data_IF_061247611547
#
_entry.id   IF_061247611547
#
_cell.length_a   1.000
_cell.length_b   1.000
_cell.length_c   1.000
_cell.angle_alpha   90.00
_cell.angle_beta   90.00
_cell.angle_gamma   90.00
#
_symmetry.space_group_name_H-M   'P 1'
#
loop_
_entity.id
_entity.type
_entity.pdbx_description
1 polymer ?
#
# COMPACT_ATOMS: atom_id res chain seq x y z
N UNK A 1 12.29 -11.16 6.38
CA UNK A 1 12.69 -10.10 4.47
C UNK A 1 13.77 -10.54 4.02
N UNK A 2 13.96 -11.21 2.70
CA UNK A 2 15.23 -11.21 1.84
C UNK A 2 14.97 -10.35 0.92
N UNK A 3 16.25 -9.94 0.28
CA UNK A 3 16.37 -9.21 -1.00
C UNK A 3 15.24 -9.33 -1.96
N UNK A 4 15.35 -10.85 -2.30
CA UNK A 4 14.09 -11.26 -3.17
C UNK A 4 12.84 -10.97 -2.97
N UNK A 5 12.42 -10.56 -1.95
CA UNK A 5 10.92 -10.28 -1.36
C UNK A 5 10.82 -8.73 -1.87
N UNK A 6 11.28 -7.91 -2.21
CA UNK A 6 11.42 -6.63 -3.01
C UNK A 6 10.95 -6.48 -3.77
N UNK A 7 9.94 -5.99 -4.43
CA UNK A 7 9.00 -5.92 -5.82
C UNK A 7 8.63 -4.81 -6.19
N UNK A 8 9.09 -3.74 -5.41
CA UNK A 8 8.15 -2.26 -6.09
C UNK A 8 8.48 -1.21 -4.84
N UNK A 9 8.71 -0.03 -5.55
CA UNK A 9 9.30 1.87 -5.04
C UNK A 9 7.90 2.52 -5.24
N UNK A 10 7.35 3.02 -4.07
CA UNK A 10 6.41 3.31 -4.00
C UNK A 10 6.83 5.14 -3.77
N UNK A 11 5.93 5.66 -4.89
CA UNK A 11 5.52 7.43 -4.78
C UNK A 11 3.82 7.45 -4.55
N UNK A 12 3.65 8.48 -3.62
CA UNK A 12 2.55 9.12 -3.20
C UNK A 12 2.47 10.10 -4.42
N UNK A 13 1.28 10.61 -5.15
CA UNK A 13 0.82 11.74 -5.92
C UNK A 13 -0.43 12.24 -5.54
N UNK A 14 -0.40 13.76 -5.93
CA UNK A 14 -1.44 14.28 -6.09
C UNK A 14 -2.58 14.24 -6.91
N UNK A 15 -2.13 14.01 -7.97
CA UNK A 15 -2.90 14.10 -9.45
C UNK A 15 -2.49 12.63 -9.96
N UNK A 16 -3.05 11.96 -9.38
CA UNK A 16 -3.19 10.38 -9.92
C UNK A 16 -3.12 10.02 -11.26
N UNK A 17 -4.20 10.71 -11.98
CA UNK A 17 -4.43 10.63 -13.33
C UNK A 17 -3.35 10.82 -14.29
N UNK A 18 -3.02 12.09 -13.89
CA UNK A 18 -2.21 13.05 -14.87
C UNK A 18 -0.51 12.61 -14.30
N UNK A 19 0.02 12.03 -13.45
CA UNK A 19 0.81 11.28 -13.14
C UNK A 19 1.08 9.82 -14.12
N UNK A 20 0.06 9.28 -14.11
CA UNK A 20 -0.02 7.65 -14.82
C UNK A 20 0.61 8.30 -16.06
N UNK A 21 -0.81 9.24 -16.52
CA UNK A 21 -0.25 9.59 -18.22
C UNK A 21 0.80 9.96 -18.63
N UNK A 22 1.10 10.99 -17.46
CA UNK A 22 2.95 11.42 -18.09
C UNK A 22 3.90 10.31 -18.04
N UNK A 23 4.26 9.96 -16.85
CA UNK A 23 5.10 8.58 -16.88
C UNK A 23 4.80 7.39 -18.03
N UNK A 24 3.67 7.45 -18.36
CA UNK A 24 3.47 6.36 -19.76
C UNK A 24 4.16 7.01 -20.84
N UNK A 25 3.98 8.08 -20.89
CA UNK A 25 4.49 9.17 -22.09
C UNK A 25 6.08 9.16 -21.83
N UNK A 26 6.70 9.80 -21.12
CA UNK A 26 7.64 9.95 -20.96
C UNK A 26 8.89 8.81 -20.48
N UNK A 27 8.44 7.90 -19.72
CA UNK A 27 9.09 6.52 -19.98
C UNK A 27 8.67 5.52 -20.75
N UNK A 28 7.72 5.36 -21.47
CA UNK A 28 7.24 4.05 -22.03
C UNK A 28 6.79 3.00 -20.98
N UNK A 29 6.30 3.51 -19.77
CA UNK A 29 5.79 3.02 -18.72
C UNK A 29 4.29 1.83 -19.22
N UNK A 30 4.16 0.85 -19.24
CA UNK A 30 2.49 0.04 -19.16
C UNK A 30 2.29 0.26 -17.35
N UNK A 31 0.84 0.12 -17.26
CA UNK A 31 0.28 -0.06 -16.41
C UNK A 31 -0.84 -1.17 -16.15
N UNK A 32 -0.69 -2.07 -14.52
CA UNK A 32 -1.68 -2.75 -14.18
C UNK A 32 -2.51 -2.39 -14.64
N UNK A 33 -4.38 -3.22 -14.13
CA UNK A 33 -5.35 -2.30 -13.39
C UNK A 33 -5.26 -1.45 -12.67
N UNK A 34 -6.02 -0.44 -12.04
CA UNK A 34 -6.06 0.23 -11.62
C UNK A 34 -6.76 -0.24 -10.16
N UNK A 35 -5.93 -0.57 -8.90
CA UNK A 35 -6.56 -1.00 -7.57
C UNK A 35 -7.44 0.54 -7.04
N UNK A 36 -8.68 0.37 -6.75
CA UNK A 36 -9.49 1.86 -6.15
C UNK A 36 -10.79 0.91 -5.76
N UNK A 37 -10.24 0.61 -4.02
CA UNK A 37 -10.74 -0.11 -3.06
C UNK A 37 -11.57 1.25 -1.85
N UNK A 38 -12.48 1.19 -0.83
CA UNK A 38 -12.46 1.14 0.24
C UNK A 38 -11.82 0.30 1.27
N UNK A 39 -10.80 0.97 2.04
CA UNK A 39 -9.96 0.35 3.10
C UNK A 39 -10.42 0.86 4.19
N UNK A 40 -10.33 -0.38 5.54
CA UNK A 40 -10.47 0.58 6.89
C UNK A 40 -8.93 0.12 7.30
N UNK A 41 -8.38 1.20 7.59
CA UNK A 41 -6.95 1.27 8.40
C UNK A 41 -6.70 1.69 10.23
N UNK A 42 -5.88 1.32 10.60
CA UNK A 42 -5.14 1.77 11.57
C UNK A 42 -3.93 2.56 11.34
N UNK A 43 -3.95 3.72 11.80
CA UNK A 43 -3.16 4.75 11.78
C UNK A 43 -2.19 5.18 12.99
N UNK A 44 -0.67 5.20 13.22
CA UNK A 44 -0.41 5.65 14.28
C UNK A 44 -0.74 7.00 14.97
N UNK A 45 -0.50 8.05 13.59
CA UNK A 45 -0.62 9.28 14.40
C UNK A 45 -2.55 10.04 14.50
N UNK A 46 -3.24 9.04 13.38
CA UNK A 46 -4.76 9.60 13.26
C UNK A 46 -5.69 8.17 13.89
N UNK A 47 -5.12 7.08 14.37
CA UNK A 47 -6.68 6.10 14.75
C UNK A 47 -6.75 5.17 13.50
N UNK A 48 -7.79 4.86 14.22
CA UNK A 48 -8.91 4.03 13.12
C UNK A 48 -9.51 4.97 12.16
N UNK A 49 -9.28 4.55 10.72
CA UNK A 49 -10.41 5.16 9.59
C UNK A 49 -10.41 4.92 8.64
N UNK A 50 -11.63 5.21 7.66
CA UNK A 50 -11.97 4.30 6.36
C UNK A 50 -11.69 5.42 5.35
N UNK A 51 -11.12 4.91 4.20
CA UNK A 51 -11.05 6.45 2.55
C UNK A 51 -10.69 4.82 1.67
N UNK A 52 -11.22 5.95 0.80
CA UNK A 52 -10.96 5.09 -0.72
C UNK A 52 -9.51 5.13 -1.17
N UNK A 53 -8.69 4.13 -1.32
CA UNK A 53 -7.17 3.85 -1.94
C UNK A 53 -7.36 3.53 -3.15
N UNK A 54 -6.62 4.56 -4.13
CA UNK A 54 -6.09 4.23 -5.11
C UNK A 54 -4.33 4.14 -5.20
N UNK A 55 -4.67 2.93 -6.23
CA UNK A 55 -3.17 2.43 -6.61
C UNK A 55 -2.85 2.01 -8.04
N UNK A 56 -1.57 1.87 -8.60
CA UNK A 56 -1.42 1.13 -9.60
C UNK A 56 0.05 0.83 -9.88
N UNK A 57 0.01 -0.44 -10.43
CA UNK A 57 1.87 -0.88 -10.45
C UNK A 57 2.37 -0.75 -12.28
N UNK A 58 3.80 -0.43 -12.24
CA UNK A 58 4.51 -0.67 -13.68
C UNK A 58 4.29 -1.66 -14.22
N UNK A 59 3.80 -2.32 -14.81
CA UNK A 59 4.36 -3.44 -15.40
C UNK A 59 5.66 -4.22 -15.52
N UNK A 60 6.49 -2.66 -15.64
CA UNK A 60 8.41 -3.10 -16.23
C UNK A 60 8.71 -3.16 -14.85
N UNK A 61 9.41 -3.90 -14.47
CA UNK A 61 11.05 -3.80 -13.17
C UNK A 61 11.64 -3.10 -13.40
N UNK A 62 12.23 -2.37 -12.21
CA UNK A 62 11.74 -2.34 -11.14
C UNK A 62 10.31 -2.02 -10.94
N UNK A 63 9.25 -2.66 -10.31
CA UNK A 63 7.74 -2.15 -10.44
C UNK A 63 8.02 -1.04 -9.69
N UNK A 64 7.20 0.43 -10.15
CA UNK A 64 6.52 1.60 -9.33
C UNK A 64 5.49 1.51 -9.23
N UNK A 65 5.34 1.56 -7.90
CA UNK A 65 3.79 1.78 -7.71
C UNK A 65 3.39 3.54 -7.42
N UNK A 66 2.40 4.03 -7.77
CA UNK A 66 1.91 5.12 -7.61
C UNK A 66 0.68 5.23 -6.71
N UNK A 67 0.41 6.03 -5.94
CA UNK A 67 -0.98 5.67 -5.06
C UNK A 67 -1.41 7.20 -4.81
N UNK A 68 -3.09 7.31 -4.67
CA UNK A 68 -3.38 9.02 -4.70
C UNK A 68 -2.94 9.10 -3.03
N UNK A 69 -2.53 10.58 -3.54
CA UNK A 69 -2.40 11.11 -2.13
C UNK A 69 -4.03 11.04 -1.15
N UNK A 70 -3.40 10.64 0.28
CA UNK A 70 -5.21 10.41 1.23
C UNK A 70 -4.20 11.28 2.38
N UNK A 71 -5.13 12.63 2.67
CA UNK A 71 -4.96 13.85 3.76
C UNK A 71 -5.28 12.87 4.82
N UNK A 72 -4.60 13.28 5.79
CA UNK A 72 -4.56 13.11 7.56
C UNK A 72 -4.15 11.20 7.45
N UNK A 73 -3.15 10.99 6.88
CA UNK A 73 -2.65 9.41 7.00
C UNK A 73 -1.62 9.76 6.59
N UNK A 74 -0.67 8.56 6.65
CA UNK A 74 0.91 8.11 6.06
C UNK A 74 1.33 8.51 4.47
N UNK A 75 -0.11 8.05 3.90
CA UNK A 75 0.23 8.24 2.23
C UNK A 75 -0.14 9.92 1.92
N UNK A 76 0.38 10.64 2.73
CA UNK A 76 0.28 12.01 1.88
C UNK A 76 1.88 12.36 1.59
N UNK A 77 1.62 12.88 0.13
CA UNK A 77 3.08 14.02 -0.26
C UNK A 77 4.04 14.62 0.39
N UNK A 78 4.64 14.40 0.23
CA UNK A 78 6.28 15.19 1.48
C UNK A 78 7.10 15.60 0.19
N UNK A 79 7.02 16.64 0.30
CA UNK A 79 7.67 18.06 -0.55
C UNK A 79 9.52 17.39 -0.30
N UNK A 80 9.99 16.90 -1.51
CA UNK A 80 11.16 17.00 -1.55
C UNK A 80 11.73 15.42 -1.30
N UNK A 81 10.68 14.72 -1.14
CA UNK A 81 10.58 13.41 -0.94
C UNK A 81 10.23 12.28 -1.95
N UNK A 82 10.55 12.13 -3.53
CA UNK A 82 9.77 11.54 -4.20
C UNK A 82 9.52 10.53 -3.93
N UNK A 83 10.51 9.20 -3.65
CA UNK A 83 10.02 7.85 -2.72
C UNK A 83 9.44 8.15 -1.96
N UNK A 84 8.54 7.39 -1.57
CA UNK A 84 7.69 7.44 -0.33
C UNK A 84 8.27 6.05 0.64
N UNK A 85 7.68 4.89 -0.14
CA UNK A 85 8.40 3.61 0.54
C UNK A 85 9.13 2.45 -0.31
N UNK A 86 9.28 1.26 -0.18
CA UNK A 86 9.84 0.27 -0.28
C UNK A 86 8.84 -0.78 -0.32
N UNK A 87 8.78 -1.74 -1.12
CA UNK A 87 7.82 -2.50 -0.66
C UNK A 87 8.03 -4.15 -1.06
N UNK A 88 7.87 -4.76 0.55
CA UNK A 88 7.95 -6.30 -0.17
C UNK A 88 7.06 -7.37 0.27
N UNK A 89 7.19 -7.85 -0.12
CA UNK A 89 6.39 -9.49 0.06
C UNK A 89 6.53 -10.31 1.09
N UNK A 90 5.22 -10.40 1.53
CA UNK A 90 5.36 -11.34 3.14
C UNK A 90 4.91 -12.34 2.71
N UNK A 91 4.89 -13.44 3.03
CA UNK A 91 3.48 -14.91 3.65
C UNK A 91 2.94 -14.91 5.27
N UNK A 92 3.58 -13.91 5.42
CA UNK A 92 2.58 -13.96 6.99
C UNK A 92 3.10 -12.48 7.85
N UNK A 93 1.93 -11.78 7.58
CA UNK A 93 2.05 -10.12 7.70
C UNK A 93 1.89 -9.76 9.03
N UNK A 94 1.42 -10.64 9.67
CA UNK A 94 1.71 -9.94 11.44
C UNK A 94 3.09 -10.66 11.93
N UNK A 95 3.65 -11.80 11.79
CA UNK A 95 4.92 -12.11 11.69
C UNK A 95 6.14 -10.64 11.35
N UNK A 96 6.29 -10.48 10.56
CA UNK A 96 7.52 -10.12 9.89
C UNK A 96 6.74 -8.48 10.20
N UNK A 97 5.32 -8.00 10.60
CA UNK A 97 5.23 -6.77 10.66
C UNK A 97 6.08 -6.69 12.74
N UNK A 98 5.59 -7.55 12.98
CA UNK A 98 6.17 -7.64 14.58
C UNK A 98 7.92 -7.59 14.52
N UNK A 99 8.44 -8.60 13.49
CA UNK A 99 9.95 -8.67 13.64
C UNK A 99 10.30 -7.21 13.37
N UNK A 100 9.71 -6.54 12.33
CA UNK A 100 10.08 -4.87 11.69
C UNK A 100 10.01 -4.15 12.96
N UNK A 101 8.85 -4.24 13.98
CA UNK A 101 8.72 -3.54 15.01
C UNK A 101 10.02 -3.47 16.37
N UNK A 102 10.34 -4.78 16.48
CA UNK A 102 11.78 -5.27 17.12
C UNK A 102 12.33 -4.95 16.76
N UNK A 103 13.07 -4.68 15.31
CA UNK A 103 14.17 -3.98 14.88
C UNK A 103 14.50 -2.73 14.77
N UNK A 104 13.39 -1.92 15.27
CA UNK A 104 13.25 -0.20 15.17
C UNK A 104 12.49 0.05 14.17
N UNK A 105 11.74 -0.42 13.41
CA UNK A 105 10.99 0.44 12.64
C UNK A 105 9.73 0.14 13.33
N UNK A 106 8.89 1.06 13.60
CA UNK A 106 7.66 0.99 14.45
C UNK A 106 6.62 0.84 13.19
N UNK A 107 5.21 0.19 13.46
CA UNK A 107 4.63 0.37 12.68
C UNK A 107 3.41 1.73 12.61
N UNK A 108 3.41 2.53 11.26
CA UNK A 108 2.96 3.75 10.99
C UNK A 108 1.77 3.58 10.70
N UNK A 109 1.04 2.23 9.69
CA UNK A 109 -0.21 2.25 8.89
C UNK A 109 -0.36 0.49 8.94
N UNK A 110 -1.28 0.05 8.44
CA UNK A 110 -1.85 -0.87 8.11
C UNK A 110 -3.29 -1.01 8.01
N UNK A 111 -3.80 -1.59 6.64
CA UNK A 111 -4.88 -2.22 6.42
C UNK A 111 -5.64 -2.63 7.57
N UNK A 112 -7.08 -3.17 7.99
CA UNK A 112 -7.43 -3.82 8.84
C UNK A 112 -8.89 -4.51 8.37
N UNK A 113 -8.80 -5.95 8.37
CA UNK A 113 -10.43 -6.60 8.16
C UNK A 113 -10.86 -7.10 9.42
N UNK A 114 -12.03 -6.94 10.34
CA UNK A 114 -12.77 -7.95 11.50
C UNK A 114 -11.68 -7.22 11.60
N UNK A 115 -11.02 -6.16 12.86
CA UNK A 115 -10.69 -5.63 13.48
C UNK A 115 -8.63 -6.69 13.65
N UNK A 116 -8.69 -7.55 12.45
CA UNK A 116 -7.07 -7.67 12.24
C UNK A 116 -6.62 -7.09 10.88
N UNK A 117 -4.96 -7.18 11.30
CA UNK A 117 -4.08 -6.45 10.16
C UNK A 117 -4.03 -7.67 8.98
N UNK A 118 -4.52 -7.21 7.62
CA UNK A 118 -4.48 -7.90 6.15
C UNK A 118 -4.16 -6.63 5.28
N UNK A 119 -3.77 -7.69 4.79
CA UNK A 119 -3.23 -6.83 3.29
C UNK A 119 -1.54 -6.31 3.15
N UNK A 120 -1.77 -4.95 4.13
CA UNK A 120 -0.61 -4.19 3.49
C UNK A 120 -0.56 -3.59 5.32
N UNK A 121 1.20 -3.60 5.76
CA UNK A 121 1.47 -2.55 6.83
C UNK A 121 2.78 -1.78 6.77
N UNK A 122 2.66 -0.46 6.33
CA UNK A 122 3.40 0.39 6.96
C UNK A 122 4.15 0.54 8.10
N UNK A 123 6.11 0.60 7.74
CA UNK A 123 6.96 0.71 8.94
C UNK A 123 7.84 1.23 8.80
N UNK A 124 8.42 2.23 9.66
CA UNK A 124 9.09 3.35 9.59
C UNK A 124 10.08 3.91 10.26
N UNK A 125 11.02 3.74 10.28
CA UNK A 125 12.25 3.71 10.85
C UNK A 125 12.83 5.63 11.80
N UNK A 126 13.21 5.69 12.45
CA UNK A 126 13.77 6.96 13.07
C UNK A 126 14.26 8.04 11.71
N UNK A 127 14.88 7.44 10.74
CA UNK A 127 15.42 8.49 9.76
C UNK A 127 14.56 8.93 8.89
N UNK A 128 13.57 8.10 8.82
CA UNK A 128 12.39 8.73 8.31
C UNK A 128 12.13 7.62 6.77
N UNK A 129 13.16 6.92 6.55
CA UNK A 129 12.79 5.43 5.55
C UNK A 129 11.74 4.63 6.19
N UNK A 130 10.84 4.25 4.61
CA UNK A 130 9.30 3.71 4.70
C UNK A 130 9.43 2.23 4.40
N UNK A 131 9.05 0.95 5.14
CA UNK A 131 9.00 -0.08 4.46
C UNK A 131 7.37 -0.58 4.19
N UNK A 132 6.86 -0.59 3.69
CA UNK A 132 5.21 -1.86 3.03
C UNK A 132 5.81 -3.61 3.30
N UNK A 133 4.86 -3.84 4.26
CA UNK A 133 4.77 -5.29 4.14
C UNK A 133 3.32 -5.51 2.83
N UNK A 134 3.55 -6.38 2.24
CA UNK A 134 2.05 -7.21 1.17
C UNK A 134 2.25 -8.22 1.42
N UNK A 135 0.82 -8.88 1.66
CA UNK A 135 0.97 -10.15 2.04
C UNK A 135 0.87 -11.04 0.51
N UNK A 136 1.43 -11.25 -0.04
CA UNK A 136 1.62 -12.18 -1.07
C UNK A 136 0.04 -13.01 -1.59
N UNK A 137 -0.81 -13.25 -0.15
CA UNK A 137 -1.92 -14.06 -0.70
C UNK A 137 -2.72 -12.93 -1.40
N UNK A 138 -2.87 -11.64 -1.06
CA UNK A 138 -3.89 -10.61 -2.11
C UNK A 138 -2.89 -10.66 -3.29
N UNK A 139 -2.36 -11.43 -3.91
CA UNK A 139 -1.97 -11.84 -5.33
C UNK A 139 -1.27 -13.29 -5.78
N UNK A 140 -2.72 -14.22 -5.72
CA UNK A 140 -2.90 -15.17 -6.16
C UNK A 140 -1.83 -15.86 -7.56
N UNK A 141 -2.26 -14.33 -8.59
CA UNK A 141 -1.06 -14.20 -9.42
C UNK A 141 -0.73 -13.07 -10.08
N UNK A 142 0.06 -12.72 -9.61
CA UNK A 142 1.03 -11.36 -9.11
C UNK A 142 1.01 -10.80 -11.06
N UNK A 143 1.59 -11.56 -12.01
CA UNK A 143 2.10 -11.62 -13.65
C UNK A 143 0.56 -11.41 -13.90
N UNK A 144 -0.76 -12.51 -13.91
CA UNK A 144 -2.11 -12.12 -13.96
C UNK A 144 -2.31 -10.69 -13.75
N UNK A 145 -2.24 -10.37 -13.22
CA UNK A 145 -2.83 -8.98 -11.70
C UNK A 145 -2.05 -8.16 -13.04
N UNK A 146 -0.72 -7.74 -12.87
CA UNK A 146 -0.29 -6.82 -13.78
C UNK A 146 -0.82 -6.77 -15.36
N UNK A 147 -1.04 -7.98 -15.61
CA UNK A 147 -1.67 -7.77 -17.35
C UNK A 147 -2.71 -8.03 -17.27
N UNK A 148 -3.54 -7.46 -16.16
CA UNK A 148 -5.02 -6.97 -16.50
C UNK A 148 -5.73 -8.54 -16.66
N UNK A 149 -5.32 -9.39 -16.54
CA UNK A 149 -6.04 -10.98 -16.40
C UNK A 149 -6.70 -11.26 -15.10
N UNK A 150 -6.25 -11.12 -14.15
CA UNK A 150 -6.58 -11.36 -12.81
C UNK A 150 -6.91 -10.09 -12.30
N UNK A 151 -8.29 -10.10 -10.89
CA UNK A 151 -8.10 -9.05 -9.79
C UNK A 151 -7.54 -9.44 -8.78
N UNK A 152 -6.71 -8.33 -7.77
CA UNK A 152 -6.14 -8.66 -6.69
C UNK A 152 -7.44 -9.11 -5.67
N UNK A 153 -7.25 -9.64 -4.47
CA UNK A 153 -8.12 -9.79 -3.30
C UNK A 153 -8.29 -8.52 -2.65
N UNK A 154 -9.94 -7.81 -2.80
CA UNK A 154 -10.43 -6.83 -2.63
C UNK A 154 -10.50 -6.67 -1.09
N UNK A 155 -10.00 -5.43 -0.37
CA UNK A 155 -9.74 -5.71 1.38
C UNK A 155 -10.98 -5.38 1.17
N UNK A 156 -12.58 -5.99 1.89
CA UNK A 156 -13.92 -5.19 2.18
C UNK A 156 -13.54 -4.86 3.62
N UNK A 157 -14.19 -3.41 3.32
CA UNK A 157 -13.88 -2.12 4.79
C UNK A 157 -14.98 -3.57 5.58
N UNK A 158 -15.10 -3.18 6.77
CA UNK A 158 -15.62 -3.69 8.22
C UNK A 158 -17.07 -2.84 8.02
N UNK A 159 -17.75 -3.57 7.91
CA UNK A 159 -19.52 -2.95 8.11
C UNK A 159 -19.60 -1.81 8.83
N UNK A 160 -20.05 -0.57 8.77
CA UNK A 160 -19.97 0.64 9.45
C UNK A 160 -20.99 0.53 11.02
N UNK A 161 -20.33 0.59 12.14
CA UNK A 161 -20.87 -0.27 13.46
C UNK A 161 -22.35 0.74 13.48
N UNK A 162 -23.51 -0.20 13.15
CA UNK A 162 -24.83 0.35 13.59
C UNK A 162 -25.22 1.09 14.67
N UNK A 163 -25.32 2.16 14.56
CA UNK A 163 -25.32 3.17 16.30
C UNK A 163 -26.22 1.99 16.95
N UNK A 164 -26.11 1.52 18.16
CA UNK A 164 -27.09 0.73 18.95
C UNK A 164 -28.15 1.83 19.34
N UNK A 165 -29.27 1.01 18.74
CA UNK A 165 -30.83 1.60 19.18
C UNK A 165 -30.57 1.62 21.09
N UNK A 166 -30.34 3.30 21.89
CA UNK A 166 -31.02 3.37 22.98
C UNK A 166 -32.31 3.44 23.00
#
# INVERSE_FOLDING_TARGET
MDLDDFFHVGVIVDDFDAKISALGREFGLAWSPIIDVDITTWTRDYGRRSFRARAIFSVQHPHIELVESVPNTPLTVKAGHPIHHFGYWTDDLERDSDALAQAGWPKIMCAEHEGRMFGIAYHQRPDGMIVELVDRSCYADWNGFLAGRMEHTVIVPDAPEQPSAG
#
